data_IF_615639779325
#
_entry.id   IF_615639779325
#
_cell.length_a   1.000
_cell.length_b   1.000
_cell.length_c   1.000
_cell.angle_alpha   90.00
_cell.angle_beta   90.00
_cell.angle_gamma   90.00
#
_symmetry.space_group_name_H-M   'P 1'
#
loop_
_entity.id
_entity.type
_entity.pdbx_description
1 polymer ?
#
# COMPACT_ATOMS: atom_id res chain seq x y z
N UNK A 1 -16.01 32.88 10.22
CA UNK A 1 -15.00 31.73 10.19
C UNK A 1 -15.65 30.82 8.95
N UNK A 2 -15.73 30.79 8.14
CA UNK A 2 -16.01 29.34 7.35
C UNK A 2 -15.35 28.11 7.53
N UNK A 3 -16.82 27.23 8.21
CA UNK A 3 -16.43 26.30 8.67
C UNK A 3 -15.77 25.14 7.52
N UNK A 4 -14.88 24.73 7.14
CA UNK A 4 -13.74 23.78 6.70
C UNK A 4 -14.59 22.20 6.48
N UNK A 5 -15.55 22.59 5.58
CA UNK A 5 -16.36 21.26 5.12
C UNK A 5 -15.25 20.16 5.17
N UNK A 6 -15.02 19.35 5.48
CA UNK A 6 -14.75 18.13 5.32
C UNK A 6 -14.96 17.62 3.79
N UNK A 7 -14.20 17.60 2.63
CA UNK A 7 -14.15 17.00 1.56
C UNK A 7 -13.55 16.22 1.53
N UNK A 8 -14.71 14.59 1.54
CA UNK A 8 -14.11 13.67 1.33
C UNK A 8 -14.35 12.98 -0.21
N UNK A 9 -13.03 12.33 -0.60
CA UNK A 9 -12.44 11.96 -1.68
C UNK A 9 -12.46 10.34 -1.71
N UNK A 10 -13.01 9.50 -2.69
CA UNK A 10 -12.46 8.63 -2.70
C UNK A 10 -10.70 7.99 -3.15
N UNK A 11 -10.58 7.19 -3.04
CA UNK A 11 -8.95 7.29 -3.38
C UNK A 11 -8.71 6.93 -4.96
N UNK A 12 -9.97 6.15 -5.49
CA UNK A 12 -10.23 5.61 -6.90
C UNK A 12 -10.30 7.16 -7.45
N UNK A 13 -11.00 7.80 -7.16
CA UNK A 13 -11.59 9.12 -7.51
C UNK A 13 -9.62 10.20 -8.35
N UNK A 14 -8.89 9.66 -7.24
CA UNK A 14 -8.03 10.62 -7.62
C UNK A 14 -7.15 10.34 -8.34
N UNK A 15 -6.54 11.21 -9.74
CA UNK A 15 -5.44 11.52 -10.74
C UNK A 15 -4.32 10.25 -10.23
N UNK A 16 -3.93 9.44 -11.10
CA UNK A 16 -3.04 8.38 -10.29
C UNK A 16 -1.95 9.08 -11.79
N UNK A 17 -0.45 8.80 -10.99
CA UNK A 17 0.47 8.77 -11.46
C UNK A 17 1.55 7.99 -11.10
N UNK A 18 2.64 7.13 -12.12
CA UNK A 18 3.88 6.80 -11.83
C UNK A 18 5.02 7.78 -11.36
N UNK A 19 5.52 7.30 -10.22
CA UNK A 19 6.56 8.37 -9.69
C UNK A 19 7.95 8.29 -10.42
N UNK A 20 9.13 9.15 -10.42
CA UNK A 20 10.33 9.01 -11.57
C UNK A 20 11.07 7.69 -10.90
N UNK A 21 10.86 7.46 -10.05
CA UNK A 21 11.74 6.18 -9.53
C UNK A 21 10.51 5.15 -9.76
N UNK A 22 9.82 5.16 -10.04
CA UNK A 22 8.49 3.60 -10.34
C UNK A 22 9.33 2.47 -10.54
N UNK A 23 9.20 1.46 -9.52
CA UNK A 23 9.74 0.24 -9.67
C UNK A 23 8.64 -0.88 -9.98
N UNK A 24 8.74 -1.76 -11.23
CA UNK A 24 7.87 -2.75 -11.39
C UNK A 24 9.08 -4.25 -11.05
N UNK A 25 9.13 -4.74 -9.80
CA UNK A 25 9.62 -5.98 -9.94
C UNK A 25 8.33 -7.20 -9.82
N UNK A 26 8.72 -8.09 -10.50
CA UNK A 26 8.24 -9.89 -11.18
C UNK A 26 9.19 -10.92 -10.40
N UNK A 27 8.65 -11.39 -8.97
CA UNK A 27 9.86 -12.48 -8.62
C UNK A 27 8.38 -13.55 -8.66
N UNK A 28 8.85 -14.58 -9.50
CA UNK A 28 8.25 -15.97 -10.04
C UNK A 28 9.40 -16.95 -9.66
N UNK A 29 9.37 -17.59 -9.21
CA UNK A 29 10.54 -18.30 -9.11
C UNK A 29 10.38 -19.85 -10.21
N UNK A 30 11.49 -19.90 -11.13
CA UNK A 30 11.26 -20.31 -12.71
C UNK A 30 10.70 -21.98 -12.57
N UNK A 31 10.16 -22.57 -11.43
CA UNK A 31 9.94 -23.74 -11.34
C UNK A 31 8.93 -24.13 -11.89
N UNK A 32 8.67 -24.51 -13.02
CA UNK A 32 7.53 -25.18 -13.60
C UNK A 32 6.48 -25.80 -13.37
N UNK A 33 6.24 -25.63 -12.08
CA UNK A 33 5.14 -26.17 -11.48
C UNK A 33 3.99 -25.23 -11.87
N UNK A 34 2.84 -25.66 -12.44
CA UNK A 34 2.01 -24.51 -12.41
C UNK A 34 1.38 -24.01 -11.51
N UNK A 35 1.66 -22.55 -11.48
CA UNK A 35 1.42 -21.84 -10.18
C UNK A 35 -0.19 -21.42 -10.58
N UNK A 36 -1.25 -21.42 -10.62
CA UNK A 36 -2.39 -20.96 -10.70
C UNK A 36 -3.02 -19.33 -10.38
N UNK A 37 -2.19 -19.03 -9.80
CA UNK A 37 -2.41 -17.24 -9.58
C UNK A 37 -1.08 -16.51 -8.89
N UNK A 38 -1.25 -15.08 -9.19
CA UNK A 38 -0.11 -14.17 -9.35
C UNK A 38 -0.83 -13.18 -8.05
N UNK A 39 -0.19 -12.50 -7.38
CA UNK A 39 -1.16 -11.54 -6.40
C UNK A 39 0.34 -10.19 -7.24
N UNK A 40 -0.82 -9.40 -6.72
CA UNK A 40 -0.05 -7.88 -7.26
C UNK A 40 0.09 -7.41 -6.08
N UNK A 41 1.14 -6.55 -5.10
CA UNK A 41 1.00 -5.66 -4.70
C UNK A 41 1.55 -4.21 -5.20
N UNK A 42 0.50 -3.17 -4.49
CA UNK A 42 0.82 -2.04 -5.04
C UNK A 42 1.44 -0.86 -3.87
N UNK A 43 2.27 -0.37 -4.34
CA UNK A 43 2.42 0.93 -2.93
C UNK A 43 2.18 2.17 -3.41
N UNK A 44 1.54 2.88 -2.66
CA UNK A 44 0.93 4.25 -3.60
C UNK A 44 0.69 5.39 -2.60
N UNK A 45 1.56 6.28 -2.93
CA UNK A 45 1.50 7.58 -1.87
C UNK A 45 0.07 8.60 -2.36
N UNK A 46 -0.71 9.28 -1.38
CA UNK A 46 -1.86 10.19 -1.25
C UNK A 46 -0.93 11.52 -1.12
N UNK A 47 -0.61 12.57 -2.36
CA UNK A 47 0.30 13.91 -2.27
C UNK A 47 -0.77 14.80 -2.43
N UNK A 48 -0.74 15.92 -1.64
CA UNK A 48 -1.75 16.82 -1.54
C UNK A 48 -1.35 17.81 -2.93
N UNK A 49 -2.22 18.29 -3.97
CA UNK A 49 -1.71 19.13 -4.76
C UNK A 49 -2.24 20.73 -5.07
N UNK A 50 -1.91 21.85 -4.24
CA UNK A 50 -2.59 23.00 -4.56
C UNK A 50 -3.01 23.52 -5.56
N UNK A 51 -4.42 24.19 -6.38
CA UNK A 51 -4.95 24.74 -7.38
C UNK A 51 -5.44 22.90 -7.96
N UNK A 52 -5.49 22.09 -7.70
CA UNK A 52 -5.82 21.25 -8.47
C UNK A 52 -7.60 20.49 -7.87
N UNK A 53 -8.22 19.73 -8.62
CA UNK A 53 -9.62 19.37 -7.94
C UNK A 53 -9.92 17.82 -8.59
N UNK A 54 -9.38 17.18 -8.06
CA UNK A 54 -9.55 16.84 -6.02
C UNK A 54 -8.62 17.32 -6.09
N UNK A 55 -7.84 18.22 -4.89
CA UNK A 55 -6.90 18.50 -4.50
C UNK A 55 -6.05 17.55 -3.77
N UNK A 56 -5.48 16.50 -4.05
CA UNK A 56 -5.08 15.33 -4.70
C UNK A 56 -4.61 14.42 -5.32
N UNK A 57 -2.98 13.81 -5.63
CA UNK A 57 -3.32 12.89 -6.25
C UNK A 57 -2.73 11.40 -5.73
N UNK A 58 -3.03 10.21 -6.53
CA UNK A 58 -2.07 9.20 -6.31
C UNK A 58 -0.55 8.91 -7.00
N UNK A 59 0.70 8.71 -6.41
CA UNK A 59 1.76 8.25 -6.81
C UNK A 59 2.20 7.46 -6.51
N UNK A 60 2.04 6.51 -7.13
CA UNK A 60 2.29 4.85 -7.43
C UNK A 60 4.38 4.75 -7.57
N UNK A 61 4.78 4.30 -6.49
CA UNK A 61 6.02 3.98 -5.79
C UNK A 61 6.42 2.78 -6.50
N UNK A 62 5.80 2.10 -6.29
CA UNK A 62 6.61 0.40 -7.09
C UNK A 62 5.23 -0.50 -6.81
N UNK A 63 5.34 -1.45 -7.83
CA UNK A 63 4.52 -2.73 -8.04
C UNK A 63 5.13 -4.11 -7.66
N UNK A 64 4.87 -4.97 -7.20
CA UNK A 64 5.24 -5.96 -7.00
C UNK A 64 4.30 -7.36 -7.15
N UNK A 65 4.81 -7.90 -8.09
CA UNK A 65 3.82 -9.46 -8.78
C UNK A 65 5.24 -10.61 -8.16
N UNK A 66 4.24 -11.06 -7.26
CA UNK A 66 4.70 -12.28 -6.69
C UNK A 66 3.81 -14.00 -6.87
N UNK A 67 4.18 -15.02 -6.61
CA UNK A 67 3.12 -16.35 -6.39
C UNK A 67 2.22 -15.98 -4.78
N UNK A 68 1.13 -16.93 -4.88
CA UNK A 68 1.04 -17.07 -3.29
C UNK A 68 1.86 -17.24 -2.59
N UNK A 69 2.59 -18.47 -2.58
CA UNK A 69 3.52 -19.20 -1.69
C UNK A 69 4.06 -17.82 -1.45
N UNK A 70 5.21 -16.69 -1.89
CA UNK A 70 5.55 -15.61 -1.89
C UNK A 70 4.64 -14.74 -0.67
N UNK A 71 3.90 -14.21 -1.36
CA UNK A 71 2.91 -13.41 -0.49
C UNK A 71 1.99 -14.02 0.84
N UNK A 72 2.04 -15.19 1.25
CA UNK A 72 2.10 -15.87 2.47
C UNK A 72 3.09 -15.37 3.28
N UNK A 73 4.04 -15.75 2.77
CA UNK A 73 5.43 -15.65 3.60
C UNK A 73 5.89 -14.20 4.34
N UNK A 74 5.62 -12.90 2.91
CA UNK A 74 5.52 -11.91 3.22
C UNK A 74 4.63 -11.71 4.57
N UNK A 75 3.12 -11.99 4.22
CA UNK A 75 2.17 -11.45 5.08
C UNK A 75 2.71 -11.81 6.40
N UNK A 76 2.82 -13.11 7.28
CA UNK A 76 3.35 -13.86 8.08
C UNK A 76 4.87 -12.80 8.29
N UNK A 77 5.72 -12.45 7.68
CA UNK A 77 7.09 -11.62 8.28
C UNK A 77 6.58 -10.60 8.32
N UNK A 78 5.34 -9.68 7.94
CA UNK A 78 5.27 -8.36 8.20
C UNK A 78 4.38 -8.61 9.50
N UNK A 79 3.45 -9.50 9.80
CA UNK A 79 2.43 -9.76 10.67
C UNK A 79 3.52 -9.50 12.40
N UNK A 80 4.56 -10.83 11.99
CA UNK A 80 5.87 -10.41 13.15
C UNK A 80 6.96 -8.96 13.33
N UNK A 81 6.76 -8.99 12.63
CA UNK A 81 7.29 -7.55 12.13
C UNK A 81 6.76 -6.48 13.00
N UNK A 82 5.39 -6.57 12.69
CA UNK A 82 4.00 -5.53 12.88
C UNK A 82 4.03 -5.92 14.70
N UNK A 83 3.79 -6.95 15.51
CA UNK A 83 3.71 -7.15 16.55
C UNK A 83 5.25 -6.94 17.28
N UNK A 84 6.23 -7.08 16.69
CA UNK A 84 7.26 -7.05 17.22
C UNK A 84 7.67 -5.78 17.78
N UNK A 85 7.40 -4.36 16.96
CA UNK A 85 7.37 -3.01 16.93
C UNK A 85 6.56 -2.51 18.18
N UNK A 86 5.15 -3.22 17.95
CA UNK A 86 4.28 -2.57 19.09
C UNK A 86 4.74 -3.30 20.27
N UNK A 87 5.33 -4.25 20.59
CA UNK A 87 5.65 -4.52 21.51
C UNK A 87 7.19 -3.68 22.38
N UNK A 88 7.86 -3.16 21.29
CA UNK A 88 8.99 -2.16 21.45
C UNK A 88 8.13 -0.68 22.21
N UNK A 89 6.64 -0.55 22.93
CA UNK A 89 6.07 0.74 23.00
C UNK A 89 5.57 1.75 21.69
N UNK A 90 5.72 1.56 20.59
CA UNK A 90 5.53 2.03 19.83
C UNK A 90 4.18 1.35 18.65
N UNK A 91 2.76 1.52 19.97
CA UNK A 91 1.67 1.00 19.18
C UNK A 91 1.29 1.64 18.17
N UNK A 92 1.12 0.72 16.95
CA UNK A 92 0.56 1.32 15.94
C UNK A 92 -1.08 0.95 15.91
N UNK A 93 -1.80 0.33 16.37
CA UNK A 93 -3.17 -0.46 16.67
C UNK A 93 -3.59 0.56 18.02
N UNK A 94 -4.35 1.48 17.72
CA UNK A 94 -4.83 1.95 19.39
C UNK A 94 -5.86 0.73 19.82
N UNK A 95 -5.16 0.25 21.02
CA UNK A 95 -6.11 -1.11 22.06
C UNK A 95 -7.57 -0.91 22.29
N UNK A 96 -7.79 -0.89 20.80
CA UNK A 96 -9.57 -1.17 21.15
C UNK A 96 -9.84 -1.13 22.57
N UNK A 97 -10.29 -0.89 23.27
CA UNK A 97 -11.34 -0.84 24.50
C UNK A 97 -12.21 -2.38 24.17
N UNK A 98 -12.03 -3.37 25.20
CA UNK A 98 -12.97 -4.46 25.45
C UNK A 98 -13.86 -4.26 26.52
#
# INVERSE_FOLDING_TARGET
MKSMSNITFAIDDLPRRKDEGFRHVYVNQSNLAGSFMDLTILFSEVTPVPGQDPPAEVVDRARITMTWEHAKALARLLGERVAAYEQSGQAIREQGEE
#
